data_IF_633633892887
#
_entry.id   IF_633633892887
#
_cell.length_a   1.000
_cell.length_b   1.000
_cell.length_c   1.000
_cell.angle_alpha   90.00
_cell.angle_beta   90.00
_cell.angle_gamma   90.00
#
_symmetry.space_group_name_H-M   'P 1'
#
loop_
_entity.id
_entity.type
_entity.pdbx_description
1 polymer ?
#
# COMPACT_ATOMS: atom_id res chain seq x y z
N UNK A 1 14.97 -9.70 -1.94
CA UNK A 1 14.77 -9.92 -0.94
C UNK A 1 13.65 -11.01 -0.89
N UNK A 2 13.82 -11.73 0.50
CA UNK A 2 12.63 -12.86 0.85
C UNK A 2 11.07 -12.58 1.01
N UNK A 3 10.53 -13.12 0.09
CA UNK A 3 8.51 -13.40 0.64
C UNK A 3 8.54 -14.69 0.77
N UNK A 4 7.25 -14.99 1.72
CA UNK A 4 6.40 -15.97 1.82
C UNK A 4 5.20 -15.96 1.10
N UNK A 5 5.59 -17.56 0.26
CA UNK A 5 4.25 -17.99 -0.43
C UNK A 5 2.99 -17.74 0.61
N UNK A 6 1.83 -17.44 0.17
CA UNK A 6 0.46 -17.51 0.79
C UNK A 6 -0.28 -17.86 -0.20
N UNK A 7 -1.32 -18.81 0.02
CA UNK A 7 -2.87 -19.25 -0.39
C UNK A 7 -3.84 -18.37 -0.25
N UNK A 8 -4.26 -17.56 -1.45
CA UNK A 8 -5.65 -16.96 -0.74
C UNK A 8 -6.86 -17.45 -1.32
N UNK A 9 -7.73 -17.47 -1.10
CA UNK A 9 -9.26 -18.21 -1.32
C UNK A 9 -10.21 -16.86 -1.51
N UNK A 10 -10.53 -16.74 -3.26
CA UNK A 10 -11.43 -15.54 -3.90
C UNK A 10 -12.45 -15.50 -3.17
N UNK A 11 -13.20 -14.19 -2.64
CA UNK A 11 -14.47 -14.66 -1.90
C UNK A 11 -16.00 -14.25 -3.70
N UNK A 12 -15.58 -14.63 -3.93
CA UNK A 12 -16.13 -13.68 -5.76
C UNK A 12 -16.34 -15.78 -6.56
N UNK A 13 -15.18 -16.46 -7.02
CA UNK A 13 -15.15 -16.99 -7.75
C UNK A 13 -14.91 -18.24 -6.82
N UNK A 14 -14.39 -18.33 -5.49
CA UNK A 14 -13.98 -19.48 -4.99
C UNK A 14 -12.60 -20.25 -5.35
N UNK A 15 -12.13 -19.65 -5.84
CA UNK A 15 -10.90 -20.11 -6.58
C UNK A 15 -9.77 -19.78 -5.78
N UNK A 16 -8.93 -20.75 -5.47
CA UNK A 16 -7.12 -20.31 -4.85
C UNK A 16 -6.04 -20.22 -6.04
N UNK A 17 -5.48 -19.19 -5.06
CA UNK A 17 -4.33 -19.08 -5.89
C UNK A 17 -3.26 -18.44 -5.02
N UNK A 18 -1.72 -17.90 -5.36
CA UNK A 18 -1.08 -18.38 -4.94
C UNK A 18 -0.60 -16.63 -4.88
N UNK A 19 0.28 -16.36 -4.05
CA UNK A 19 0.87 -14.47 -3.76
C UNK A 19 1.73 -14.72 -3.20
N UNK A 20 2.77 -14.31 -3.07
CA UNK A 20 4.08 -13.50 -2.09
C UNK A 20 3.39 -12.44 -1.38
N UNK A 21 3.51 -12.68 -0.06
CA UNK A 21 3.41 -11.75 1.22
C UNK A 21 4.88 -11.60 1.49
N UNK A 22 5.23 -10.16 2.32
CA UNK A 22 6.51 -9.75 2.95
C UNK A 22 6.55 -10.26 4.30
N UNK A 23 8.12 -10.97 4.68
CA UNK A 23 7.87 -12.29 5.83
C UNK A 23 7.49 -11.12 7.63
N UNK A 24 6.81 -11.40 8.27
CA UNK A 24 6.13 -10.76 8.99
C UNK A 24 7.08 -9.95 10.04
N UNK A 25 8.55 -10.17 10.15
CA UNK A 25 8.99 -9.44 11.33
C UNK A 25 9.36 -8.19 10.56
N UNK A 26 9.95 -7.46 9.93
CA UNK A 26 10.11 -6.70 9.23
C UNK A 26 9.24 -5.48 9.61
N UNK A 27 9.27 -4.56 10.64
CA UNK A 27 8.93 -3.41 11.08
C UNK A 27 9.15 -2.04 9.88
N UNK A 28 8.57 -1.33 9.87
CA UNK A 28 8.05 -0.16 8.99
C UNK A 28 8.61 -0.83 7.65
N UNK A 29 8.23 -1.63 6.99
CA UNK A 29 8.42 -2.11 5.77
C UNK A 29 7.39 -2.50 4.93
N UNK A 30 6.98 -2.54 3.90
CA UNK A 30 5.56 -2.52 3.19
C UNK A 30 5.98 -2.78 1.50
N UNK A 31 5.23 -3.78 1.70
CA UNK A 31 4.53 -4.55 0.14
C UNK A 31 3.69 -4.08 -0.33
N UNK A 32 3.54 -2.74 -0.92
CA UNK A 32 2.62 -1.76 -2.09
C UNK A 32 1.97 -2.38 -2.96
N UNK A 33 0.73 -2.78 -3.15
CA UNK A 33 -0.03 -3.09 -4.38
C UNK A 33 -0.27 -2.07 -5.05
N UNK A 34 -0.43 -2.29 -6.35
CA UNK A 34 -1.20 -1.14 -7.23
C UNK A 34 -2.61 -1.29 -7.16
N UNK A 35 -3.38 -0.70 -6.86
CA UNK A 35 -5.17 -0.60 -7.17
C UNK A 35 -5.31 -0.81 -8.45
N UNK A 36 -4.55 -1.22 -9.61
CA UNK A 36 -4.91 -2.00 -10.75
C UNK A 36 -4.88 -3.53 -11.29
N UNK A 37 -3.62 -3.73 -9.47
CA UNK A 37 -3.59 -5.18 -9.59
C UNK A 37 -2.20 -5.52 -10.43
N UNK A 38 -1.47 -4.36 -11.55
CA UNK A 38 -0.64 -4.64 -12.03
C UNK A 38 0.99 -4.71 -11.51
N UNK A 39 0.99 -4.27 -10.99
CA UNK A 39 2.32 -3.72 -10.24
C UNK A 39 2.59 -3.56 -8.93
N UNK A 40 3.51 -4.25 -7.64
CA UNK A 40 3.88 -4.31 -6.59
C UNK A 40 5.18 -2.89 -6.73
N UNK A 41 5.20 -2.23 -5.05
CA UNK A 41 6.17 -1.94 -4.86
C UNK A 41 7.11 -1.84 -3.79
N UNK A 42 7.98 -1.80 -2.96
CA UNK A 42 8.79 -1.92 -1.64
C UNK A 42 8.92 -0.66 -1.50
N UNK A 43 8.37 -0.24 0.06
CA UNK A 43 8.25 0.91 0.54
C UNK A 43 9.10 0.76 1.78
N UNK A 44 10.52 1.23 2.46
CA UNK A 44 10.59 1.39 3.62
C UNK A 44 10.48 2.62 4.63
N UNK A 45 9.19 3.03 5.46
CA UNK A 45 8.62 4.00 5.66
C UNK A 45 9.73 4.21 6.91
N UNK A 46 10.73 3.79 7.49
CA UNK A 46 11.98 4.02 8.05
C UNK A 46 12.81 5.55 7.56
N UNK A 47 13.34 5.11 6.45
CA UNK A 47 14.32 5.90 5.35
C UNK A 47 13.67 6.37 4.84
N UNK A 48 12.61 6.05 4.13
CA UNK A 48 12.02 7.43 2.79
C UNK A 48 11.22 8.28 3.28
N UNK A 49 12.07 9.48 3.46
CA UNK A 49 11.75 10.80 3.76
C UNK A 49 10.83 11.64 3.10
N UNK A 50 10.19 10.96 2.23
CA UNK A 50 8.47 11.37 1.94
C UNK A 50 7.37 10.80 2.71
N UNK A 51 7.75 9.20 3.20
CA UNK A 51 7.19 8.68 4.49
C UNK A 51 6.67 9.68 5.40
N UNK A 52 7.68 10.25 6.25
CA UNK A 52 8.12 11.00 7.12
C UNK A 52 7.26 12.30 7.00
N UNK A 53 7.51 13.56 5.48
CA UNK A 53 6.98 14.25 5.22
C UNK A 53 5.14 13.98 5.22
N UNK A 54 4.84 13.25 4.74
CA UNK A 54 3.19 12.82 4.10
C UNK A 54 2.30 12.47 6.12
N UNK A 55 3.29 11.84 6.78
CA UNK A 55 3.02 11.50 8.24
C UNK A 55 2.75 12.54 8.77
N UNK A 56 3.71 14.22 8.74
CA UNK A 56 3.83 15.68 9.03
C UNK A 56 2.51 16.16 8.58
N UNK A 57 2.81 16.05 7.38
CA UNK A 57 1.54 17.01 6.73
C UNK A 57 0.15 16.23 6.83
N UNK A 58 -0.06 15.24 7.41
CA UNK A 58 -1.25 14.59 7.61
C UNK A 58 -1.79 15.15 9.06
N UNK A 59 -0.77 15.29 9.80
CA UNK A 59 -0.87 15.85 11.55
C UNK A 59 -1.13 17.25 11.53
N UNK A 60 -1.18 17.89 10.06
CA UNK A 60 -1.72 19.21 10.34
C UNK A 60 -3.64 19.05 9.84
N UNK A 61 -3.66 18.32 9.06
CA UNK A 61 -4.77 17.88 8.62
C UNK A 61 -5.84 17.99 10.04
N UNK A 62 -6.90 19.33 10.02
CA UNK A 62 -7.42 19.12 11.45
C UNK A 62 -8.57 17.74 11.59
N UNK A 63 -8.91 17.46 10.07
CA UNK A 63 -10.07 15.90 10.52
C UNK A 63 -9.06 15.21 10.65
N UNK A 64 -7.50 15.07 10.88
CA UNK A 64 -6.48 13.84 10.91
C UNK A 64 -6.36 13.96 12.42
N UNK A 65 -5.72 15.23 12.91
CA UNK A 65 -5.57 15.85 14.18
C UNK A 65 -5.82 15.38 15.46
N UNK A 66 -7.46 15.26 15.09
CA UNK A 66 -7.63 14.74 16.59
C UNK A 66 -8.59 13.63 16.40
N UNK A 67 -7.69 12.54 16.00
CA UNK A 67 -7.90 11.51 15.94
C UNK A 67 -6.83 10.62 16.90
N UNK A 68 -6.71 9.18 17.30
CA UNK A 68 -6.00 8.50 18.09
C UNK A 68 -4.58 8.55 16.99
N UNK A 69 -3.49 8.06 17.89
CA UNK A 69 -2.54 7.80 16.93
C UNK A 69 -2.05 6.95 16.12
N UNK A 70 -3.07 5.37 16.44
CA UNK A 70 -3.45 4.44 15.97
C UNK A 70 -4.81 5.03 14.64
N UNK A 71 -5.02 5.67 14.72
CA UNK A 71 -6.13 5.87 13.37
C UNK A 71 -5.15 6.88 12.49
N UNK A 72 -4.71 8.08 12.97
CA UNK A 72 -3.83 8.70 12.30
C UNK A 72 -2.62 7.60 11.41
N UNK A 73 -1.94 6.43 11.75
CA UNK A 73 -1.36 5.81 11.18
C UNK A 73 -2.63 4.10 10.00
N UNK A 74 -3.37 3.93 10.55
CA UNK A 74 -4.25 3.68 9.49
C UNK A 74 -4.46 4.77 8.29
N UNK A 75 -5.03 5.61 8.30
CA UNK A 75 -5.09 6.83 7.25
C UNK A 75 -3.84 6.78 6.87
N UNK A 76 -2.46 7.02 7.30
CA UNK A 76 -1.32 7.30 6.70
C UNK A 76 -1.28 5.95 5.98
N UNK A 77 -1.50 4.17 6.25
CA UNK A 77 -1.10 3.34 5.46
C UNK A 77 -2.11 3.57 3.86
N UNK A 78 -3.44 4.31 4.25
CA UNK A 78 -4.26 3.76 3.68
C UNK A 78 -4.01 4.78 1.85
N UNK A 79 -3.35 6.45 2.42
CA UNK A 79 -3.48 7.41 1.63
C UNK A 79 -2.09 7.73 1.33
N UNK A 80 -0.92 7.20 1.77
CA UNK A 80 0.38 7.23 1.44
C UNK A 80 0.48 6.85 -0.18
N UNK A 81 -0.19 5.90 -0.58
CA UNK A 81 0.02 5.89 -2.59
C UNK A 81 -0.36 7.39 -3.00
N UNK A 82 -0.77 8.36 -2.53
CA UNK A 82 -0.92 9.72 -3.87
C UNK A 82 0.39 10.28 -3.68
N UNK A 83 1.42 10.01 -2.16
CA UNK A 83 2.52 10.77 -2.44
C UNK A 83 3.79 9.98 -3.71
N UNK A 84 3.19 8.75 -4.10
CA UNK A 84 3.99 7.68 -4.97
C UNK A 84 3.65 8.08 -6.37
N UNK A 85 4.90 7.68 -6.95
CA UNK A 85 4.43 7.66 -8.63
C UNK A 85 3.54 6.75 -8.82
N UNK A 86 2.25 6.87 -9.66
CA UNK A 86 1.72 6.03 -9.98
C UNK A 86 2.03 4.65 -10.94
N UNK A 87 1.10 3.53 -11.12
CA UNK A 87 1.82 2.15 -12.35
C UNK A 87 1.40 2.86 -13.59
N UNK A 88 1.94 2.05 -14.47
CA UNK A 88 1.57 2.53 -15.86
C UNK A 88 0.79 2.97 -16.66
N UNK A 89 -0.74 1.98 -15.44
CA UNK A 89 -1.93 2.55 -16.40
C UNK A 89 -2.38 3.56 -14.94
N UNK A 90 -1.46 4.01 -14.06
CA UNK A 90 -2.04 5.32 -13.12
C UNK A 90 -2.63 4.96 -11.99
N UNK A 91 -2.37 3.17 -11.88
CA UNK A 91 -2.83 3.21 -10.51
C UNK A 91 -2.10 3.51 -9.48
N UNK A 92 -3.19 4.03 -7.68
CA UNK A 92 -2.41 4.25 -7.05
C UNK A 92 -1.96 2.72 -5.81
N UNK A 93 -1.09 3.23 -5.37
CA UNK A 93 -0.06 1.89 -4.69
C UNK A 93 -0.94 2.17 -3.05
N UNK A 94 -1.02 1.02 -2.69
CA UNK A 94 -1.43 1.16 -1.45
C UNK A 94 -0.99 -0.25 -0.33
N UNK A 95 -0.80 -0.23 0.70
CA UNK A 95 0.26 -0.72 2.28
C UNK A 95 -0.37 -1.83 2.11
N UNK A 96 -1.96 -2.06 2.11
CA UNK A 96 -3.04 -3.30 2.87
C UNK A 96 -3.74 -3.66 1.80
N UNK A 97 -3.51 -3.10 0.33
CA UNK A 97 -3.86 -3.90 -0.33
C UNK A 97 -3.62 -5.63 -1.01
N UNK A 98 -4.71 -6.11 -0.84
CA UNK A 98 -4.80 -7.73 -0.69
C UNK A 98 -4.58 -8.04 -2.77
N UNK A 99 -3.78 -8.84 -3.02
CA UNK A 99 -3.77 -9.89 -4.34
C UNK A 99 -5.42 -9.94 -5.05
N UNK A 100 -5.28 -9.37 -5.97
CA UNK A 100 -6.39 -9.22 -7.08
C UNK A 100 -6.61 -10.94 -7.21
N UNK A 101 -7.85 -11.78 -7.37
CA UNK A 101 -7.78 -13.06 -8.13
C UNK A 101 -7.44 -13.24 -9.43
N UNK A 102 -6.55 -13.86 -9.40
CA UNK A 102 -6.42 -13.76 -11.15
C UNK A 102 -7.09 -14.42 -12.15
N UNK A 103 -8.09 -15.08 -11.78
CA UNK A 103 -9.00 -15.65 -12.28
C UNK A 103 -10.93 -14.99 -12.71
N UNK A 104 -10.86 -14.05 -11.66
CA UNK A 104 -11.78 -13.26 -12.17
C UNK A 104 -11.82 -11.78 -11.43
N UNK A 105 -10.50 -11.17 -11.27
CA UNK A 105 -10.04 -9.86 -10.75
C UNK A 105 -10.67 -9.48 -9.81
N UNK A 106 -11.23 -9.81 -8.91
CA UNK A 106 -12.14 -9.63 -7.06
C UNK A 106 -10.80 -9.22 -6.54
N UNK A 107 -11.27 -8.33 -5.44
CA UNK A 107 -9.96 -7.66 -4.53
C UNK A 107 -10.98 -9.03 -3.15
N UNK A 108 -11.96 -9.07 -3.23
CA UNK A 108 -12.83 -9.73 -2.53
C UNK A 108 -11.78 -11.18 -2.09
N UNK A 109 -11.62 -11.01 -0.61
CA UNK A 109 -10.74 -12.69 -0.20
C UNK A 109 -11.13 -12.94 1.09
N UNK A 110 -11.53 -13.99 1.25
CA UNK A 110 -12.48 -14.98 2.22
C UNK A 110 -11.54 -15.29 2.90
N UNK A 111 -10.51 -16.20 2.58
CA UNK A 111 -9.53 -16.56 3.52
C UNK A 111 -8.08 -16.48 2.65
N UNK A 112 -6.93 -16.48 3.62
CA UNK A 112 -5.25 -16.74 3.20
C UNK A 112 -4.70 -17.54 4.33
N UNK A 113 -3.84 -17.49 4.06
CA UNK A 113 -2.68 -18.73 4.90
C UNK A 113 -1.49 -19.23 3.88
N UNK A 114 0.08 -18.97 5.04
CA UNK A 114 0.66 -19.23 4.25
C UNK A 114 0.30 -21.13 3.97
N UNK A 115 1.60 -20.96 2.48
CA UNK A 115 1.28 -22.14 1.98
C UNK A 115 2.22 -23.19 2.94
N UNK A 116 1.54 -24.88 3.07
CA UNK A 116 1.92 -26.31 3.44
C UNK A 116 2.62 -26.65 2.60
N UNK A 117 3.98 -27.58 2.80
CA UNK A 117 4.89 -26.88 3.32
C UNK A 117 5.56 -24.98 2.78
N UNK A 118 5.71 -24.42 4.13
CA UNK A 118 6.09 -22.88 3.89
C UNK A 118 7.31 -22.53 2.80
N UNK A 119 7.01 -21.58 1.54
CA UNK A 119 7.68 -21.84 0.57
C UNK A 119 8.37 -20.10 0.76
N UNK A 120 9.60 -19.72 0.37
CA UNK A 120 9.86 -18.51 0.43
C UNK A 120 10.97 -18.59 -1.19
N UNK A 121 10.25 -16.97 -1.58
CA UNK A 121 10.32 -16.46 -3.19
C UNK A 121 11.57 -15.70 -2.72
N UNK A 122 12.74 -15.62 -3.17
CA UNK A 122 13.98 -14.21 -3.96
C UNK A 122 13.42 -13.48 -4.65
N UNK A 123 12.42 -12.33 -4.44
CA UNK A 123 12.36 -11.63 -5.41
C UNK A 123 13.03 -10.04 -5.17
N UNK A 124 13.35 -9.29 -6.54
CA UNK A 124 13.47 -8.07 -6.58
C UNK A 124 12.36 -6.75 -6.74
N UNK A 125 11.72 -6.53 -6.12
CA UNK A 125 10.30 -5.40 -5.66
C UNK A 125 11.18 -4.35 -6.37
N UNK A 126 10.93 -3.22 -7.22
CA UNK A 126 11.63 -1.95 -7.16
C UNK A 126 10.57 -1.26 -5.84
N UNK A 127 11.28 0.08 -5.42
CA UNK A 127 11.32 0.70 -4.83
C UNK A 127 10.28 2.19 -5.67
N UNK A 128 9.24 2.15 -4.01
CA UNK A 128 8.62 3.16 -4.81
C UNK A 128 9.61 4.98 -5.42
N UNK A 129 8.43 5.40 -6.08
CA UNK A 129 9.49 6.70 -6.48
C UNK A 129 8.20 8.09 -6.52
N UNK A 130 8.72 9.09 -6.21
CA UNK A 130 8.42 10.18 -5.77
C UNK A 130 8.73 11.34 -6.43
N UNK A 131 8.76 11.52 -7.89
CA UNK A 131 9.28 12.34 -8.65
C UNK A 131 7.97 13.44 -8.80
N UNK A 132 6.50 12.88 -8.80
CA UNK A 132 5.66 13.91 -9.38
C UNK A 132 4.95 14.63 -7.88
N UNK A 133 5.39 13.87 -6.64
CA UNK A 133 5.20 14.74 -5.49
C UNK A 133 6.91 15.59 -4.81
N UNK A 134 7.52 15.14 -5.28
CA UNK A 134 8.36 16.19 -5.27
C UNK A 134 8.77 17.46 -6.28
N UNK A 135 8.17 17.22 -7.00
CA UNK A 135 7.98 19.17 -8.14
C UNK A 135 6.50 19.57 -7.41
N UNK A 136 5.98 19.28 -6.67
CA UNK A 136 5.00 19.81 -5.99
C UNK A 136 5.34 20.89 -4.55
N UNK A 137 4.90 22.24 -4.91
CA UNK A 137 5.04 23.18 -3.77
C UNK A 137 4.02 22.55 -1.84
N UNK A 138 4.78 22.78 -0.97
CA UNK A 138 3.81 22.75 0.33
C UNK A 138 2.65 22.86 0.18
N UNK A 139 1.43 23.92 0.01
CA UNK A 139 0.41 24.40 -0.78
C UNK A 139 -0.25 23.25 -1.64
N UNK A 140 0.34 22.70 -2.57
CA UNK A 140 -0.01 21.53 -3.84
C UNK A 140 0.04 20.07 -3.15
N UNK A 141 0.86 19.64 -2.20
CA UNK A 141 0.91 18.61 -1.21
C UNK A 141 -0.22 18.49 -0.51
N UNK A 142 -0.70 19.68 0.24
CA UNK A 142 -1.78 19.59 1.11
C UNK A 142 -3.10 20.29 0.70
N UNK A 143 -3.14 20.38 -0.58
CA UNK A 143 -3.95 19.91 -1.42
C UNK A 143 -4.49 18.36 -1.79
N UNK A 144 -3.21 17.36 -2.33
CA UNK A 144 -3.45 16.78 -2.76
C UNK A 144 -4.03 15.46 -1.58
N UNK A 145 -3.52 15.89 -0.58
CA UNK A 145 -3.47 15.05 0.82
C UNK A 145 -5.20 15.20 1.29
N UNK A 146 -6.01 16.68 1.40
CA UNK A 146 -6.90 17.29 1.26
C UNK A 146 -8.47 16.61 0.26
N UNK A 147 -7.71 16.39 -0.56
CA UNK A 147 -8.89 15.57 -1.88
C UNK A 147 -8.59 14.36 -1.94
N UNK A 148 -7.49 13.46 -1.60
CA UNK A 148 -7.67 12.23 -1.12
C UNK A 148 -8.33 11.67 -0.09
N UNK A 149 -8.14 12.38 1.24
CA UNK A 149 -9.42 12.34 2.17
C UNK A 149 -10.67 12.00 2.11
N UNK A 150 -11.46 13.54 1.16
CA UNK A 150 -12.35 13.76 0.40
C UNK A 150 -13.29 12.44 0.03
N UNK A 151 -12.47 12.19 -1.29
CA UNK A 151 -12.85 10.80 -1.89
C UNK A 151 -12.82 9.61 -0.41
N UNK A 152 -12.12 9.38 -0.05
CA UNK A 152 -12.13 8.08 1.02
C UNK A 152 -13.03 8.45 2.02
N UNK A 153 -13.80 9.81 2.42
CA UNK A 153 -14.75 10.05 3.28
C UNK A 153 -14.17 10.27 4.74
N UNK A 154 -13.54 10.99 4.78
CA UNK A 154 -13.04 11.43 5.83
C UNK A 154 -13.12 12.72 6.21
#
# INVERSE_FOLDING_TARGET
MNFLIYRYQCGNCQCWFEHFEMTPVVYGEFLMRSETGRAERYLNGLTDPVYEEVARLLRLETSVGSRSEREQSDLLQTIFGVACDPDVDGGLFQMNLLPRCPDCGSEEINHYVAAEPPRMVDLEIPHVTHHRWNALGQAEKLLVLENELKQRGF
#
